data_IF_496314938031
#
_entry.id   IF_496314938031
#
_cell.length_a   1.000
_cell.length_b   1.000
_cell.length_c   1.000
_cell.angle_alpha   90.00
_cell.angle_beta   90.00
_cell.angle_gamma   90.00
#
_symmetry.space_group_name_H-M   'P 1'
#
loop_
_entity.id
_entity.type
_entity.pdbx_description
1 polymer ?
#
# COMPACT_ATOMS: atom_id res chain seq x y z
N UNK A 1 2.51 13.27 20.18
CA UNK A 1 2.05 12.55 19.26
C UNK A 1 1.07 13.34 18.49
N UNK A 2 0.37 13.01 17.60
CA UNK A 2 -0.96 13.94 17.52
C UNK A 2 -1.92 12.56 16.79
N UNK A 3 -3.19 13.14 16.93
CA UNK A 3 -4.51 12.51 16.05
C UNK A 3 -3.97 12.95 14.37
N UNK A 4 -4.07 11.46 13.78
CA UNK A 4 -3.67 11.22 12.39
C UNK A 4 -5.08 11.97 11.57
N UNK A 5 -6.29 12.06 12.33
CA UNK A 5 -7.50 12.56 11.62
C UNK A 5 -7.26 14.02 11.89
N UNK A 6 -6.49 14.27 12.42
CA UNK A 6 -6.44 15.98 12.77
C UNK A 6 -5.56 16.65 11.98
N UNK A 7 -5.62 17.42 11.02
CA UNK A 7 -4.96 17.85 10.05
C UNK A 7 -4.25 19.11 10.90
N UNK A 8 -4.52 19.40 12.00
CA UNK A 8 -3.77 21.16 12.85
C UNK A 8 -3.03 20.25 14.05
N UNK A 9 -3.37 19.41 14.15
CA UNK A 9 -2.56 18.19 15.13
C UNK A 9 -1.41 17.71 14.74
N UNK A 10 -1.35 17.32 13.47
CA UNK A 10 -0.48 16.86 12.53
C UNK A 10 0.37 17.74 11.95
N UNK A 11 0.20 18.83 11.84
CA UNK A 11 0.93 20.22 11.07
C UNK A 11 1.83 20.25 12.29
N UNK A 12 1.11 20.73 13.43
CA UNK A 12 2.20 20.95 14.54
C UNK A 12 2.88 19.93 15.16
N UNK A 13 2.52 18.45 15.18
CA UNK A 13 3.41 17.45 15.49
C UNK A 13 4.70 17.48 13.98
N UNK A 14 4.35 17.98 12.92
CA UNK A 14 5.96 17.82 12.17
C UNK A 14 6.24 19.07 12.44
N UNK A 15 5.80 20.19 12.28
CA UNK A 15 6.53 21.23 12.66
C UNK A 15 7.86 21.49 13.70
N UNK A 16 6.95 20.61 14.92
CA UNK A 16 8.24 20.84 16.20
C UNK A 16 9.19 19.48 15.81
N UNK A 17 8.97 18.56 14.63
CA UNK A 17 9.85 17.81 14.33
C UNK A 17 11.27 18.54 13.67
N UNK A 18 10.24 19.83 12.96
CA UNK A 18 11.51 20.24 12.31
C UNK A 18 12.47 21.51 13.08
N UNK A 19 11.50 21.56 14.21
CA UNK A 19 12.29 23.13 14.76
C UNK A 19 13.03 22.49 15.45
N UNK A 20 13.00 21.04 16.18
CA UNK A 20 13.75 20.31 16.88
C UNK A 20 15.07 19.57 16.02
N UNK A 21 14.84 19.34 14.72
CA UNK A 21 15.89 18.72 14.17
C UNK A 21 16.25 18.86 12.87
N UNK A 22 15.45 20.28 12.58
CA UNK A 22 16.24 20.99 11.41
C UNK A 22 15.23 20.26 9.97
N UNK A 23 14.64 18.65 9.99
CA UNK A 23 14.16 18.44 8.85
C UNK A 23 13.41 16.83 9.18
N UNK A 24 12.72 16.39 8.32
CA UNK A 24 12.26 15.49 8.87
C UNK A 24 12.80 14.43 7.09
N UNK A 25 13.43 13.36 8.17
CA UNK A 25 14.05 12.64 6.63
C UNK A 25 12.91 11.54 6.39
N UNK A 26 12.43 10.48 7.23
CA UNK A 26 11.56 9.29 7.25
C UNK A 26 10.46 9.64 7.61
N UNK A 27 9.06 9.15 7.06
CA UNK A 27 7.52 8.90 8.07
C UNK A 27 7.55 7.56 7.51
N UNK A 28 7.05 7.25 8.60
CA UNK A 28 6.53 5.77 8.74
C UNK A 28 5.21 6.01 8.93
N UNK A 29 3.81 5.62 8.16
CA UNK A 29 2.88 5.63 8.25
C UNK A 29 2.20 4.18 8.99
N UNK A 30 2.38 4.29 9.98
CA UNK A 30 1.42 2.93 11.43
C UNK A 30 0.43 2.83 12.03
N UNK A 31 0.03 4.26 12.04
CA UNK A 31 -1.83 4.38 13.12
C UNK A 31 -2.27 3.62 12.55
N UNK A 32 -2.98 2.51 13.03
CA UNK A 32 -4.47 1.62 13.03
C UNK A 32 -5.56 1.70 14.00
N UNK A 33 -6.58 1.14 13.27
CA UNK A 33 -7.48 0.38 14.34
C UNK A 33 -8.24 -0.33 13.67
N UNK A 34 -8.78 -0.88 14.28
CA UNK A 34 -9.77 -2.19 14.26
C UNK A 34 -11.64 -1.90 14.30
N UNK A 35 -12.55 -2.42 13.13
CA UNK A 35 -13.63 -2.18 13.65
C UNK A 35 -14.31 -3.81 12.79
N UNK A 36 -14.04 -5.17 13.18
CA UNK A 36 -14.36 -6.02 12.01
C UNK A 36 -15.77 -6.18 12.25
N UNK A 37 -16.26 -6.51 11.38
CA UNK A 37 -17.70 -6.79 11.03
C UNK A 37 -18.06 -7.29 9.50
N UNK A 38 -18.83 -8.65 9.57
CA UNK A 38 -19.17 -8.68 7.81
C UNK A 38 -19.82 -7.44 7.37
N UNK A 39 -19.81 -7.51 6.58
CA UNK A 39 -20.26 -5.94 5.65
C UNK A 39 -21.45 -6.18 5.56
N UNK A 40 -22.39 -6.91 5.37
CA UNK A 40 -24.18 -6.70 5.97
C UNK A 40 -24.08 -6.19 7.10
N UNK A 41 -23.97 -6.67 8.46
CA UNK A 41 -23.66 -5.59 10.05
C UNK A 41 -22.79 -4.81 10.04
N UNK A 42 -21.89 -4.04 9.03
CA UNK A 42 -21.26 -3.13 8.84
C UNK A 42 -22.08 -2.09 9.45
N UNK A 43 -21.85 -0.94 10.22
CA UNK A 43 -21.77 0.64 10.26
C UNK A 43 -21.04 1.44 9.35
N UNK A 44 -21.65 2.40 8.64
CA UNK A 44 -20.85 3.26 7.64
C UNK A 44 -20.17 4.46 8.90
N UNK A 45 -20.22 3.76 9.65
CA UNK A 45 -19.16 5.04 10.66
C UNK A 45 -18.01 4.44 11.30
N UNK A 46 -18.25 2.79 11.19
CA UNK A 46 -16.98 1.92 11.45
C UNK A 46 -16.58 1.93 10.27
N UNK A 47 -17.07 1.81 8.97
CA UNK A 47 -15.96 2.16 7.89
C UNK A 47 -15.20 3.16 7.83
N UNK A 48 -15.89 4.27 7.38
CA UNK A 48 -15.35 5.74 7.98
C UNK A 48 -14.23 5.77 9.13
N UNK A 49 -14.43 5.40 9.93
CA UNK A 49 -13.74 5.56 11.16
C UNK A 49 -11.94 4.89 10.86
N UNK A 50 -12.28 3.79 10.14
CA UNK A 50 -11.37 3.06 9.71
C UNK A 50 -10.38 3.52 8.31
N UNK A 51 -11.09 3.95 7.37
CA UNK A 51 -10.80 4.54 6.27
C UNK A 51 -10.17 6.12 6.78
N UNK A 52 -10.59 6.80 7.72
CA UNK A 52 -10.06 8.42 8.03
C UNK A 52 -8.86 8.10 8.83
N UNK A 53 -8.53 6.56 9.98
CA UNK A 53 -7.64 6.80 10.69
C UNK A 53 -6.45 6.25 9.53
N UNK A 54 -6.65 5.46 8.49
CA UNK A 54 -5.63 4.35 8.15
C UNK A 54 -5.12 5.48 7.04
N UNK A 55 -5.99 5.82 6.12
CA UNK A 55 -6.22 6.17 4.93
C UNK A 55 -6.07 7.44 4.66
N UNK A 56 -6.73 8.37 5.15
CA UNK A 56 -6.62 9.74 5.45
C UNK A 56 -5.45 10.04 6.09
N UNK A 57 -5.79 9.44 7.32
CA UNK A 57 -4.43 10.22 8.43
C UNK A 57 -3.70 9.75 7.74
N UNK A 58 -2.98 8.77 6.94
CA UNK A 58 -1.83 8.48 5.99
C UNK A 58 -1.09 9.59 5.10
N UNK A 59 -2.32 10.06 4.19
CA UNK A 59 -2.64 11.33 2.99
C UNK A 59 -2.27 12.66 3.79
N UNK A 60 -2.58 12.72 5.25
CA UNK A 60 -2.35 14.17 6.09
C UNK A 60 -1.04 14.05 6.45
N UNK A 61 -1.08 12.96 7.19
CA UNK A 61 1.13 13.13 7.37
C UNK A 61 1.36 12.84 6.13
N UNK A 62 1.88 12.55 5.45
CA UNK A 62 2.77 12.62 4.17
C UNK A 62 2.33 14.17 3.93
N UNK A 63 1.09 14.74 3.53
CA UNK A 63 1.07 16.02 3.13
C UNK A 63 1.39 16.85 3.94
N UNK A 64 1.65 16.90 5.02
CA UNK A 64 2.56 17.85 6.05
C UNK A 64 3.84 17.35 5.86
N UNK A 65 4.43 16.45 5.61
CA UNK A 65 5.77 16.42 5.20
C UNK A 65 6.43 16.73 3.86
N UNK A 66 5.75 16.92 2.84
CA UNK A 66 5.88 16.71 1.66
C UNK A 66 6.83 17.19 0.53
N UNK A 67 6.45 18.87 1.01
CA UNK A 67 7.13 19.68 0.79
C UNK A 67 8.30 20.20 1.29
N UNK A 68 8.75 19.63 2.22
CA UNK A 68 9.98 19.61 2.88
C UNK A 68 11.34 18.77 2.43
N UNK A 69 10.16 17.44 2.47
CA UNK A 69 10.86 16.46 1.30
C UNK A 69 11.72 16.92 0.29
N UNK A 70 10.64 17.53 -0.28
CA UNK A 70 10.78 17.94 -1.86
C UNK A 70 11.75 18.69 -2.13
N UNK A 71 11.68 19.74 -1.38
CA UNK A 71 12.67 21.36 -1.15
C UNK A 71 13.89 20.92 -0.53
N UNK A 72 14.10 19.56 0.21
CA UNK A 72 15.37 19.12 0.77
C UNK A 72 16.01 17.78 -0.37
N UNK A 73 15.42 17.53 -1.41
CA UNK A 73 15.96 16.52 -2.26
C UNK A 73 16.13 15.02 -1.60
N UNK A 74 15.40 14.68 -0.65
CA UNK A 74 15.43 13.43 0.22
C UNK A 74 14.16 13.43 0.81
N UNK A 75 13.58 11.95 0.98
CA UNK A 75 12.12 11.35 1.53
C UNK A 75 12.32 10.01 1.44
N UNK A 76 12.00 9.50 2.67
CA UNK A 76 12.14 7.92 2.71
C UNK A 76 10.04 8.00 3.50
N UNK A 77 9.41 7.43 2.82
CA UNK A 77 8.22 7.18 3.30
C UNK A 77 7.59 5.52 3.35
N UNK A 78 7.10 5.12 4.31
CA UNK A 78 6.54 3.48 4.29
C UNK A 78 5.12 4.08 4.47
N UNK A 79 4.00 3.05 3.88
CA UNK A 79 2.64 2.85 4.14
C UNK A 79 2.68 1.67 5.05
N UNK A 80 2.09 0.97 5.89
CA UNK A 80 1.77 -0.37 6.48
C UNK A 80 -0.17 -0.43 5.79
N UNK A 81 0.31 -1.43 5.03
CA UNK A 81 -0.70 -1.85 4.45
C UNK A 81 -1.23 -3.41 5.24
N UNK A 82 -1.31 -4.27 5.02
CA UNK A 82 -1.93 -5.34 5.32
C UNK A 82 -2.10 -7.13 4.45
N UNK A 83 -2.06 -7.87 4.52
CA UNK A 83 -2.40 -9.32 3.86
C UNK A 83 -3.86 -8.80 3.43
N UNK A 84 -4.65 -8.84 4.38
CA UNK A 84 -6.13 -8.37 4.33
C UNK A 84 -6.06 -7.29 2.93
N UNK A 85 -5.54 -6.52 3.18
CA UNK A 85 -5.47 -5.35 1.96
C UNK A 85 -5.27 -5.80 0.40
N UNK A 86 -4.09 -6.88 0.56
CA UNK A 86 -3.57 -7.54 -0.81
C UNK A 86 -4.58 -8.76 -1.38
N UNK A 87 -5.03 -8.94 -0.33
CA UNK A 87 -5.72 -11.10 -0.95
C UNK A 87 -7.03 -10.84 0.29
N UNK A 88 -7.74 -9.79 0.54
CA UNK A 88 -8.95 -9.96 1.47
C UNK A 88 -9.05 -10.46 2.90
N UNK A 89 -9.58 -10.43 3.92
CA UNK A 89 -10.15 -11.21 4.52
C UNK A 89 -11.57 -11.16 5.07
N UNK A 90 -12.48 -11.89 5.98
CA UNK A 90 -13.69 -11.91 5.89
C UNK A 90 -13.87 -11.08 7.15
N UNK A 91 -15.02 -10.12 7.19
CA UNK A 91 -15.26 -9.38 7.94
C UNK A 91 -14.54 -8.06 8.16
N UNK A 92 -13.79 -8.00 7.56
CA UNK A 92 -12.72 -7.06 7.13
C UNK A 92 -12.64 -5.61 6.16
N UNK A 93 -14.06 -5.23 5.09
CA UNK A 93 -14.28 -4.77 3.94
C UNK A 93 -13.48 -3.15 4.16
N UNK A 94 -13.88 -2.38 5.53
CA UNK A 94 -13.45 -1.48 5.27
C UNK A 94 -11.63 -1.43 5.58
N UNK A 95 -11.44 -2.57 6.59
CA UNK A 95 -9.79 -2.40 6.65
C UNK A 95 -9.25 -2.72 5.17
N UNK A 96 -10.00 -3.79 4.37
CA UNK A 96 -9.14 -4.32 3.51
C UNK A 96 -9.02 -3.00 2.50
N UNK A 97 -10.04 -2.55 2.46
CA UNK A 97 -10.07 -1.24 1.16
C UNK A 97 -9.19 0.14 1.74
N UNK A 98 -8.94 0.12 2.94
CA UNK A 98 -8.25 1.24 3.59
C UNK A 98 -6.52 0.83 3.63
N UNK A 99 -6.13 -0.79 3.48
CA UNK A 99 -5.02 -1.07 3.74
C UNK A 99 -4.16 -1.48 2.01
N UNK A 100 -5.65 -2.00 0.92
CA UNK A 100 -5.23 -1.38 -0.45
C UNK A 100 -4.98 -0.25 -1.13
N UNK A 101 -5.88 0.81 -0.45
CA UNK A 101 -5.40 2.27 -0.48
C UNK A 101 -4.05 2.36 -0.28
N UNK A 102 -3.93 2.17 0.52
CA UNK A 102 -1.92 2.90 1.08
C UNK A 102 -1.49 2.41 -0.21
N UNK A 103 -1.51 1.16 -0.80
CA UNK A 103 -0.85 0.98 -1.69
C UNK A 103 -0.62 1.73 -3.38
N UNK A 104 -2.07 1.67 -3.39
CA UNK A 104 -2.16 2.83 -3.89
C UNK A 104 -2.15 4.24 -4.50
N UNK A 105 -2.32 4.63 -3.12
CA UNK A 105 -1.28 5.95 -2.70
C UNK A 105 0.03 5.95 -2.78
N UNK A 106 0.69 4.46 -2.50
CA UNK A 106 2.34 4.57 -2.48
C UNK A 106 2.71 4.63 -3.64
N UNK A 107 2.07 4.44 -4.85
CA UNK A 107 2.43 3.92 -6.01
C UNK A 107 2.37 5.25 -6.99
N UNK A 108 1.08 6.11 -6.85
CA UNK A 108 1.61 7.53 -7.07
C UNK A 108 2.43 8.11 -6.69
N UNK A 109 2.39 8.34 -5.07
CA UNK A 109 3.17 9.31 -4.28
C UNK A 109 4.90 8.79 -5.15
N UNK A 110 5.49 7.41 -5.38
CA UNK A 110 6.56 7.10 -5.53
C UNK A 110 6.94 7.46 -7.46
N UNK A 111 5.75 8.24 -8.43
CA UNK A 111 5.85 8.72 -9.20
C UNK A 111 5.96 10.21 -8.95
N UNK A 112 5.57 10.43 -7.92
CA UNK A 112 5.71 12.02 -8.04
C UNK A 112 7.10 12.47 -7.39
N UNK A 113 7.54 11.89 -6.34
CA UNK A 113 8.60 12.08 -5.66
C UNK A 113 9.94 11.53 -6.33
N UNK A 114 9.83 11.04 -7.60
CA UNK A 114 10.99 10.38 -8.31
C UNK A 114 12.52 11.62 -8.27
N UNK A 115 11.75 12.65 -9.25
CA UNK A 115 12.54 13.69 -9.79
C UNK A 115 13.17 14.43 -8.20
N UNK A 116 12.72 13.85 -6.76
CA UNK A 116 13.23 14.94 -5.37
C UNK A 116 14.03 13.58 -4.82
N UNK A 117 14.27 12.93 -5.76
CA UNK A 117 14.50 11.31 -4.43
C UNK A 117 13.91 11.17 -2.85
N UNK A 118 12.40 11.37 -2.97
CA UNK A 118 11.75 10.99 -2.61
C UNK A 118 10.78 9.31 -2.98
N UNK A 119 11.21 8.83 -1.85
CA UNK A 119 10.69 7.00 -2.40
C UNK A 119 9.72 6.46 -1.12
N UNK A 120 8.73 6.16 -1.96
CA UNK A 120 7.56 5.70 -0.85
C UNK A 120 7.21 4.42 -1.68
N UNK A 121 7.60 3.27 -0.29
CA UNK A 121 6.95 1.46 -0.20
C UNK A 121 5.95 1.59 0.45
N UNK A 122 5.77 0.17 0.59
CA UNK A 122 4.80 -0.36 1.42
C UNK A 122 5.19 -1.58 2.20
N UNK A 123 4.77 -2.09 3.26
CA UNK A 123 4.78 -3.05 3.72
C UNK A 123 3.50 -3.86 4.38
N UNK A 124 3.17 -4.91 4.17
CA UNK A 124 2.53 -5.66 5.08
C UNK A 124 2.95 -6.69 5.76
N UNK A 125 3.20 -6.05 7.00
CA UNK A 125 3.39 -6.91 8.34
C UNK A 125 2.17 -8.30 8.58
N UNK A 126 2.98 -9.07 9.26
CA UNK A 126 2.44 -10.16 9.62
C UNK A 126 2.97 -10.50 11.23
N UNK A 127 2.53 -9.87 12.43
CA UNK A 127 2.95 -9.87 13.84
C UNK A 127 2.27 -10.01 14.38
N UNK A 128 2.26 -10.90 15.74
CA UNK A 128 1.41 -11.07 17.20
C UNK A 128 1.56 -9.78 17.34
N UNK A 129 -0.04 -8.86 17.51
CA UNK A 129 -0.01 -7.69 18.41
C UNK A 129 -1.32 -7.89 19.18
N UNK A 130 -1.74 -6.93 20.31
CA UNK A 130 -2.91 -6.83 20.36
C UNK A 130 -4.11 -6.88 20.02
N UNK A 131 -3.51 -6.12 18.50
CA UNK A 131 -4.80 -6.33 17.55
C UNK A 131 -4.71 -7.83 16.33
N UNK A 132 -4.13 -8.89 17.12
CA UNK A 132 -3.82 -9.91 15.98
C UNK A 132 -3.50 -11.44 17.00
N UNK A 133 -3.11 -11.14 18.21
CA UNK A 133 -3.10 -12.39 19.25
C UNK A 133 -3.63 -13.57 18.98
N UNK A 134 -4.99 -13.60 18.19
CA UNK A 134 -5.91 -14.54 18.81
C UNK A 134 -6.33 -15.10 16.90
N UNK A 135 -5.68 -14.24 16.36
CA UNK A 135 -5.05 -15.04 14.77
C UNK A 135 -4.01 -16.30 14.69
N UNK A 136 -3.03 -16.39 15.93
CA UNK A 136 -2.53 -17.85 15.97
C UNK A 136 -2.34 -18.56 17.27
N UNK A 137 -1.92 -19.73 17.25
CA UNK A 137 -1.49 -20.86 17.77
C UNK A 137 -0.73 -20.03 19.18
N UNK A 138 -1.02 -20.28 20.31
CA UNK A 138 -0.34 -19.78 21.51
C UNK A 138 1.44 -20.24 21.27
N UNK A 139 1.98 -20.93 20.97
CA UNK A 139 3.25 -21.92 20.49
C UNK A 139 3.58 -21.29 19.63
N UNK A 140 2.68 -20.24 18.39
CA UNK A 140 3.19 -19.19 17.66
C UNK A 140 3.20 -17.79 17.27
N UNK A 141 3.17 -17.59 18.43
CA UNK A 141 2.97 -16.13 18.79
C UNK A 141 4.45 -15.51 19.24
N UNK A 142 5.49 -16.40 19.50
CA UNK A 142 6.87 -15.87 19.77
C UNK A 142 7.43 -15.76 18.42
N UNK A 143 7.20 -16.13 17.28
CA UNK A 143 7.43 -16.32 16.13
C UNK A 143 7.06 -15.38 15.23
N UNK A 144 5.62 -14.85 15.58
CA UNK A 144 5.16 -13.72 14.94
C UNK A 144 5.84 -12.09 15.78
N UNK A 145 6.28 -12.22 16.38
CA UNK A 145 7.38 -10.80 17.34
C UNK A 145 7.49 -9.95 16.25
N UNK A 146 7.29 -8.80 16.46
CA UNK A 146 6.91 -7.28 15.65
C UNK A 146 8.56 -7.31 15.45
N UNK A 147 9.30 -7.35 15.82
CA UNK A 147 10.91 -7.10 15.67
C UNK A 147 11.31 -7.68 14.34
N UNK A 148 10.71 -8.90 13.95
CA UNK A 148 10.91 -9.63 12.99
C UNK A 148 10.36 -9.05 11.54
N UNK A 149 9.52 -8.11 11.91
CA UNK A 149 9.30 -7.12 10.52
C UNK A 149 10.39 -5.90 10.43
N UNK A 150 10.81 -5.55 11.82
CA UNK A 150 11.71 -4.45 11.98
C UNK A 150 13.05 -4.26 10.41
N UNK A 151 13.71 -5.49 10.70
CA UNK A 151 14.61 -5.02 8.90
C UNK A 151 14.26 -5.00 7.92
N UNK A 152 12.92 -5.59 7.43
CA UNK A 152 12.49 -4.69 6.15
C UNK A 152 12.19 -3.57 6.23
N UNK A 153 11.13 -3.17 7.71
CA UNK A 153 11.02 -1.61 7.62
C UNK A 153 11.70 -0.45 7.37
N UNK A 154 12.97 -1.17 8.01
CA UNK A 154 13.97 -0.01 7.94
C UNK A 154 15.07 -0.40 6.56
N UNK A 155 14.76 -1.21 6.06
CA UNK A 155 15.50 -1.61 4.37
C UNK A 155 14.00 -0.34 3.43
N UNK A 156 12.98 -0.54 3.76
CA UNK A 156 12.59 0.25 2.92
C UNK A 156 12.40 1.99 3.43
N UNK A 157 13.10 2.14 4.30
CA UNK A 157 13.35 3.75 4.63
C UNK A 157 14.89 4.05 4.55
N UNK A 158 15.71 3.18 4.19
CA UNK A 158 16.53 3.47 4.00
C UNK A 158 17.53 3.98 2.96
N UNK A 159 18.65 4.46 2.66
CA UNK A 159 19.47 5.46 1.80
C UNK A 159 19.20 4.38 0.23
N UNK A 160 19.28 3.24 0.62
CA UNK A 160 19.02 2.26 0.04
C UNK A 160 17.86 1.54 -0.55
N UNK A 161 16.78 2.16 -0.27
CA UNK A 161 15.45 1.53 -0.04
C UNK A 161 15.02 1.60 -1.61
N UNK A 162 14.47 0.64 -2.07
CA UNK A 162 13.39 0.81 -3.19
C UNK A 162 12.58 1.74 -3.35
N UNK A 163 12.37 2.11 -4.55
CA UNK A 163 11.04 2.55 -4.59
C UNK A 163 9.24 1.98 -5.37
N UNK A 164 8.43 2.58 -4.62
CA UNK A 164 6.92 1.35 -5.21
C UNK A 164 6.91 -0.12 -5.14
N UNK A 165 8.07 -0.42 -3.73
CA UNK A 165 8.24 -2.02 -3.14
C UNK A 165 6.78 -2.02 -2.82
N UNK A 166 5.91 -3.19 -2.50
CA UNK A 166 4.94 -4.22 -2.00
C UNK A 166 5.78 -5.18 -0.69
N UNK A 167 5.89 -4.69 0.14
CA UNK A 167 6.75 -5.92 0.68
C UNK A 167 5.81 -7.09 2.11
N UNK A 168 5.85 -8.00 1.72
CA UNK A 168 5.52 -9.28 3.39
C UNK A 168 6.74 -8.97 4.03
N UNK A 169 6.18 -8.97 5.28
CA UNK A 169 7.55 -9.28 6.44
C UNK A 169 6.41 -10.06 7.59
N UNK A 170 6.99 -10.89 8.43
CA UNK A 170 6.96 -11.58 9.65
C UNK A 170 7.53 -13.25 10.20
N UNK A 171 7.21 -13.41 10.93
CA UNK A 171 8.56 -14.52 11.34
C UNK A 171 9.61 -15.01 10.63
N UNK A 172 10.58 -14.04 10.43
CA UNK A 172 11.62 -13.83 9.80
C UNK A 172 11.51 -13.95 7.92
N UNK A 173 10.59 -14.19 7.02
CA UNK A 173 10.35 -14.09 6.48
C UNK A 173 10.40 -12.70 6.01
N UNK A 174 10.80 -12.60 4.64
CA UNK A 174 10.27 -11.36 3.53
C UNK A 174 9.90 -11.71 2.16
N UNK A 175 8.94 -10.77 2.17
CA UNK A 175 8.44 -11.37 0.24
C UNK A 175 7.99 -10.33 -0.17
N UNK A 176 7.80 -9.99 -1.73
CA UNK A 176 7.41 -9.05 -2.61
C UNK A 176 6.24 -9.06 -3.09
N UNK A 177 5.58 -8.58 -3.10
CA UNK A 177 3.85 -8.54 -4.04
C UNK A 177 3.84 -7.84 -4.86
N UNK A 178 3.11 -8.26 -5.47
CA UNK A 178 3.01 -7.11 -7.65
C UNK A 178 1.58 -7.25 -7.52
N UNK A 179 1.32 -5.47 -8.34
CA UNK A 179 0.00 -5.29 -8.95
C UNK A 179 0.38 -6.07 -10.71
N UNK A 180 0.64 -7.05 -10.84
CA UNK A 180 0.30 -7.91 -12.82
C UNK A 180 -0.37 -7.36 -13.27
N UNK A 181 -0.24 -7.48 -14.94
CA UNK A 181 -1.05 -7.06 -16.05
C UNK A 181 -0.84 -8.40 -17.06
N UNK A 182 -1.35 -9.23 -17.40
CA UNK A 182 -1.79 -10.10 -18.37
C UNK A 182 -1.55 -9.26 -19.98
N UNK A 183 -1.07 -9.98 -20.64
CA UNK A 183 -0.84 -9.47 -22.22
C UNK A 183 -2.58 -9.03 -22.66
N UNK A 184 -3.33 -9.79 -22.29
CA UNK A 184 -5.15 -9.76 -22.74
C UNK A 184 -5.22 -10.27 -24.00
N UNK A 185 -6.03 -9.82 -24.58
CA UNK A 185 -7.01 -10.25 -25.84
C UNK A 185 -7.56 -9.16 -26.45
N UNK A 186 -6.98 -9.23 -27.94
CA UNK A 186 -7.28 -7.88 -28.93
C UNK A 186 -8.76 -8.48 -29.48
N UNK A 187 -9.77 -7.81 -29.01
CA UNK A 187 -11.06 -7.99 -29.62
C UNK A 187 -11.61 -6.67 -30.59
N UNK A 188 -11.07 -7.71 -31.57
CA UNK A 188 -11.35 -7.05 -33.28
C UNK A 188 -12.31 -6.46 -33.29
N UNK A 189 -12.49 -5.47 -34.45
CA UNK A 189 -13.35 -4.43 -34.69
C UNK A 189 -14.75 -5.72 -35.21
N UNK A 190 -15.93 -5.54 -34.80
CA UNK A 190 -17.03 -6.22 -35.45
C UNK A 190 -17.29 -7.62 -34.47
N UNK A 191 -16.08 -7.56 -33.53
CA UNK A 191 -16.09 -8.81 -32.73
C UNK A 191 -16.26 -8.24 -31.21
N UNK A 192 -16.14 -7.23 -30.64
CA UNK A 192 -16.26 -6.48 -29.82
C UNK A 192 -17.82 -6.91 -28.94
N UNK A 193 -17.86 -8.59 -28.47
CA UNK A 193 -18.99 -8.94 -27.56
C UNK A 193 -18.48 -9.50 -26.27
N UNK A 194 -19.69 -9.64 -25.80
CA UNK A 194 -19.43 -10.41 -24.78
C UNK A 194 -19.46 -12.14 -24.65
N UNK A 195 -19.58 -12.60 -25.81
CA UNK A 195 -19.74 -13.91 -26.07
C UNK A 195 -18.21 -13.84 -26.20
N UNK A 196 -17.20 -13.10 -27.48
CA UNK A 196 -16.27 -12.64 -27.91
C UNK A 196 -15.26 -12.81 -26.53
N UNK A 197 -15.55 -11.82 -25.58
CA UNK A 197 -14.51 -11.99 -24.34
C UNK A 197 -15.03 -13.23 -23.75
N UNK A 198 -16.30 -13.65 -22.98
CA UNK A 198 -16.46 -15.17 -22.50
C UNK A 198 -15.36 -16.25 -23.38
N UNK A 199 -15.50 -16.92 -24.61
CA UNK A 199 -14.56 -17.45 -25.93
C UNK A 199 -13.18 -17.39 -25.42
N UNK A 200 -12.53 -16.01 -25.35
CA UNK A 200 -11.33 -16.04 -24.71
C UNK A 200 -10.94 -15.61 -23.29
N UNK A 201 -11.58 -15.90 -22.76
CA UNK A 201 -11.65 -15.66 -21.01
C UNK A 201 -10.08 -16.55 -20.85
N UNK A 202 -9.56 -17.43 -20.86
CA UNK A 202 -8.82 -18.33 -20.64
C UNK A 202 -7.45 -17.81 -21.00
N UNK A 203 -7.58 -16.89 -22.20
CA UNK A 203 -6.49 -16.36 -22.83
C UNK A 203 -6.24 -15.17 -22.08
N UNK A 204 -7.06 -14.27 -21.61
CA UNK A 204 -7.15 -12.85 -20.91
C UNK A 204 -6.76 -13.13 -19.71
N UNK A 205 -7.54 -14.40 -19.19
CA UNK A 205 -6.54 -14.37 -17.62
C UNK A 205 -5.71 -15.36 -17.32
N UNK A 206 -4.82 -15.48 -18.32
CA UNK A 206 -3.35 -16.07 -18.33
C UNK A 206 -2.15 -15.46 -17.46
N UNK A 207 -1.69 -16.24 -17.03
CA UNK A 207 -0.44 -15.27 -16.20
C UNK A 207 0.69 -15.04 -17.64
N UNK A 208 0.63 -15.64 -18.18
CA UNK A 208 1.67 -16.25 -19.42
C UNK A 208 2.45 -14.99 -19.69
N UNK A 209 3.69 -14.59 -19.60
CA UNK A 209 3.89 -12.89 -20.50
C UNK A 209 3.36 -11.79 -19.52
N UNK A 210 2.81 -12.17 -18.06
CA UNK A 210 2.33 -10.68 -17.30
C UNK A 210 3.50 -9.98 -16.98
N UNK A 211 3.42 -8.71 -17.01
CA UNK A 211 4.26 -7.84 -16.61
C UNK A 211 4.25 -6.79 -15.42
N UNK A 212 4.98 -6.40 -14.37
CA UNK A 212 4.22 -5.60 -13.33
C UNK A 212 4.84 -4.07 -14.05
N UNK A 213 3.48 -3.21 -13.99
CA UNK A 213 3.53 -2.47 -14.83
C UNK A 213 4.16 -1.31 -13.85
N UNK A 214 4.79 -0.06 -14.26
CA UNK A 214 5.62 0.72 -13.85
C UNK A 214 4.36 2.01 -13.90
N UNK A 215 3.87 2.38 -14.16
CA UNK A 215 2.71 3.18 -14.63
C UNK A 215 1.41 2.60 -15.31
N UNK A 216 0.51 4.09 -14.70
CA UNK A 216 -0.82 3.56 -16.19
C UNK A 216 -0.90 3.76 -17.43
N UNK A 217 0.52 4.36 -18.43
CA UNK A 217 0.84 4.63 -19.65
C UNK A 217 1.15 3.16 -20.01
N UNK A 218 1.37 2.31 -19.33
CA UNK A 218 2.27 1.16 -19.74
C UNK A 218 1.48 0.39 -20.03
N UNK A 219 0.24 0.32 -19.58
CA UNK A 219 -1.59 -0.71 -19.63
C UNK A 219 -1.51 -0.12 -21.69
N UNK A 220 -1.54 2.05 -21.77
CA UNK A 220 -1.92 1.73 -22.63
C UNK A 220 -0.88 1.93 -23.81
N UNK A 221 -0.19 1.24 -23.43
CA UNK A 221 1.24 0.23 -24.46
C UNK A 221 1.22 -0.76 -24.94
N UNK A 222 0.80 -1.61 -23.60
CA UNK A 222 0.43 -2.86 -23.82
C UNK A 222 -0.45 -3.11 -25.11
N UNK A 223 -1.54 -2.54 -24.82
CA UNK A 223 -3.14 -2.44 -25.76
C UNK A 223 -2.50 -2.33 -26.80
N UNK A 224 -1.93 -1.10 -27.46
CA UNK A 224 -1.39 -0.85 -28.41
C UNK A 224 -0.60 -1.64 -29.40
N UNK A 225 1.20 -2.27 -28.64
CA UNK A 225 1.83 -3.43 -28.71
C UNK A 225 0.61 -4.86 -29.38
N UNK A 226 -0.32 -5.18 -28.90
CA UNK A 226 -1.56 -6.30 -28.68
C UNK A 226 -2.28 -5.78 -29.70
N UNK A 227 -2.42 -4.57 -30.42
CA UNK A 227 -3.52 -4.50 -31.78
C UNK A 227 -2.71 -4.87 -32.63
N UNK A 228 -1.09 -4.21 -32.42
CA UNK A 228 -0.10 -4.63 -33.72
C UNK A 228 -0.01 -5.90 -34.42
N UNK A 229 0.23 -6.85 -33.29
CA UNK A 229 0.55 -8.43 -33.16
C UNK A 229 -0.78 -9.31 -33.67
#
# INVERSE_FOLDING_TARGET
>A
GANVTDVAQVNAMVARAIEAWGRVDILINNAGILRDKSFAKMDMADFRAVVDVHLIGSANCTKAVWEAMRAQGYGRILMTASSTGLYGNFGQANYGAAKLGLAGFAKTLSLEGAKYNVRVNTIAPTAATRMTEDLFPPDMLSLFNPDNVVPAALYLVSDEAPTNAIVGAGAGVVQAAYVTLTPGYALREGRRTVEEVAAHWDEITSRDGEIVPQSGAEQAMLILKRLQG
#
